data_IF_576955778842
#
_entry.id   IF_576955778842
#
_cell.length_a   1.000
_cell.length_b   1.000
_cell.length_c   1.000
_cell.angle_alpha   90.00
_cell.angle_beta   90.00
_cell.angle_gamma   90.00
#
_symmetry.space_group_name_H-M   'P 1'
#
loop_
_entity.id
_entity.type
_entity.pdbx_description
1 polymer ?
#
# COMPACT_ATOMS: atom_id res chain seq x y z
N UNK A 1 -17.34 -15.45 3.87
CA UNK A 1 -16.46 -15.09 3.92
C UNK A 1 -16.02 -13.67 3.41
N UNK A 2 -16.55 -12.42 3.22
CA UNK A 2 -16.53 -11.50 2.79
C UNK A 2 -16.93 -10.46 3.65
N UNK A 3 -17.18 -10.16 4.62
CA UNK A 3 -17.20 -9.48 6.17
C UNK A 3 -16.47 -8.65 6.36
N UNK A 4 -15.17 -9.48 6.23
CA UNK A 4 -13.85 -8.78 7.20
C UNK A 4 -13.00 -7.93 6.36
N UNK A 5 -13.34 -8.24 5.31
CA UNK A 5 -12.51 -7.53 4.14
C UNK A 5 -13.29 -6.17 3.82
N UNK A 6 -14.73 -6.28 3.42
CA UNK A 6 -15.16 -5.28 3.10
C UNK A 6 -15.42 -4.13 4.45
N UNK A 7 -15.84 -4.61 5.50
CA UNK A 7 -15.78 -4.07 6.89
C UNK A 7 -13.86 -3.33 7.12
N UNK A 8 -12.79 -3.83 7.08
CA UNK A 8 -11.40 -2.99 6.52
C UNK A 8 -11.29 -1.88 5.53
N UNK A 9 -12.27 -2.40 4.48
CA UNK A 9 -12.32 -1.52 3.00
C UNK A 9 -13.39 0.05 3.62
N UNK A 10 -14.00 -0.24 4.32
CA UNK A 10 -15.42 1.06 4.64
C UNK A 10 -13.59 1.68 6.31
N UNK A 11 -13.45 1.42 6.60
CA UNK A 11 -12.71 1.64 7.89
C UNK A 11 -11.68 2.53 7.19
N UNK A 12 -10.95 1.91 5.91
CA UNK A 12 -10.45 2.37 5.14
C UNK A 12 -10.37 3.77 4.47
N UNK A 13 -11.82 3.75 3.70
CA UNK A 13 -12.21 4.66 3.08
C UNK A 13 -12.68 5.44 3.76
N UNK A 14 -13.09 5.19 5.34
CA UNK A 14 -13.32 6.48 6.46
C UNK A 14 -11.92 7.22 6.34
N UNK A 15 -11.20 6.80 6.91
CA UNK A 15 -10.00 7.15 7.41
C UNK A 15 -9.33 7.89 6.39
N UNK A 16 -8.84 7.90 5.54
CA UNK A 16 -8.36 8.38 4.31
C UNK A 16 -9.24 9.46 3.18
N UNK A 17 -10.59 9.40 3.79
CA UNK A 17 -11.78 10.43 3.06
C UNK A 17 -11.74 10.12 1.34
N UNK A 18 -11.41 8.85 0.79
CA UNK A 18 -11.61 7.73 -0.35
C UNK A 18 -12.30 7.25 -0.43
N UNK A 19 -12.82 6.66 -1.69
CA UNK A 19 -13.97 6.13 -2.96
C UNK A 19 -13.22 4.91 -2.83
N UNK A 20 -14.59 3.74 -2.90
CA UNK A 20 -13.96 2.46 -2.80
C UNK A 20 -13.48 2.23 -4.30
N UNK A 21 -13.37 3.28 -5.34
CA UNK A 21 -13.02 3.69 -6.76
C UNK A 21 -11.30 3.66 -6.94
N UNK A 22 -10.44 4.23 -5.35
CA UNK A 22 -9.16 5.01 -5.19
C UNK A 22 -8.52 3.70 -4.23
N UNK A 23 -9.05 2.79 -4.30
CA UNK A 23 -8.78 1.44 -3.36
C UNK A 23 -8.17 0.65 -4.38
N UNK A 24 -7.22 -0.12 -3.95
CA UNK A 24 -6.68 -1.36 -4.90
C UNK A 24 -6.43 -2.43 -3.44
N UNK A 25 -7.06 -3.91 -3.68
CA UNK A 25 -6.82 -4.77 -2.59
C UNK A 25 -5.99 -5.84 -3.61
N UNK A 26 -4.93 -6.07 -2.94
CA UNK A 26 -3.63 -7.17 -3.20
C UNK A 26 -3.61 -7.94 -2.22
N UNK A 27 -3.97 -9.26 -2.52
CA UNK A 27 -3.79 -10.42 -2.14
C UNK A 27 -2.45 -10.76 -2.09
N UNK A 28 -1.43 -11.07 -0.94
CA UNK A 28 -0.04 -11.58 -1.29
C UNK A 28 -0.38 -13.44 -0.99
N UNK A 29 0.20 -14.15 -2.31
CA UNK A 29 0.21 -15.46 -2.30
C UNK A 29 1.57 -15.91 -1.81
N UNK A 30 2.54 -15.61 -1.95
CA UNK A 30 4.09 -15.38 -1.81
C UNK A 30 4.68 -15.44 -0.70
N UNK A 31 4.76 -16.40 0.02
CA UNK A 31 5.56 -15.55 1.16
C UNK A 31 7.18 -16.65 0.99
N UNK A 32 8.72 -15.78 1.68
CA UNK A 32 8.54 -14.25 2.20
C UNK A 32 8.51 -13.68 1.23
N UNK A 33 7.86 -12.36 1.60
CA UNK A 33 7.31 -11.35 0.32
C UNK A 33 7.89 -10.68 1.30
N UNK A 34 9.77 -9.69 0.14
CA UNK A 34 9.99 -8.72 0.76
C UNK A 34 9.57 -7.05 0.81
N UNK A 35 9.09 -6.41 2.05
CA UNK A 35 8.04 -5.30 2.00
C UNK A 35 8.74 -3.95 1.22
N UNK A 36 9.82 -4.14 1.13
CA UNK A 36 10.53 -2.83 -0.02
C UNK A 36 10.18 -3.33 -1.67
N UNK A 37 10.54 -4.42 -2.01
CA UNK A 37 10.06 -4.97 -2.71
C UNK A 37 8.67 -4.39 -3.42
N UNK A 38 7.43 -4.91 -2.68
CA UNK A 38 6.02 -4.69 -2.72
C UNK A 38 5.80 -2.82 -2.78
N UNK A 39 6.48 -2.24 -1.97
CA UNK A 39 6.74 -0.35 -1.97
C UNK A 39 7.10 -0.25 -2.93
N UNK A 40 8.20 -0.89 -3.46
CA UNK A 40 8.38 -0.27 -4.74
C UNK A 40 7.65 -0.68 -6.33
N UNK A 41 7.45 -1.85 -6.04
CA UNK A 41 6.30 -2.04 -7.40
C UNK A 41 4.75 -1.49 -7.15
N UNK A 42 4.15 -1.52 -5.86
CA UNK A 42 3.10 -0.22 -6.12
C UNK A 42 3.26 1.14 -6.74
N UNK A 43 5.17 1.35 -6.02
CA UNK A 43 5.18 2.87 -6.07
C UNK A 43 5.35 2.98 -7.95
N UNK A 44 6.02 2.17 -8.28
CA UNK A 44 6.21 2.36 -10.11
C UNK A 44 4.13 2.34 -10.97
N UNK A 45 3.86 1.55 -9.62
CA UNK A 45 2.16 2.06 -10.50
C UNK A 45 1.77 3.22 -10.25
N UNK A 46 2.08 4.25 -9.00
CA UNK A 46 1.48 5.09 -8.68
C UNK A 46 0.58 4.98 -7.26
N UNK A 47 0.86 3.85 -6.68
CA UNK A 47 0.01 3.52 -5.37
C UNK A 47 1.22 3.43 -4.56
N UNK A 48 0.05 3.82 -3.45
CA UNK A 48 0.49 4.09 -1.92
C UNK A 48 -0.07 2.89 -0.94
N UNK A 49 1.02 2.32 -0.48
CA UNK A 49 0.30 1.35 0.71
C UNK A 49 -0.45 1.95 2.13
N UNK A 50 -2.11 1.65 2.06
CA UNK A 50 -2.75 2.27 3.26
C UNK A 50 -2.66 1.25 4.10
N UNK A 51 -2.58 0.18 4.22
CA UNK A 51 -2.77 -0.69 5.12
C UNK A 51 -2.51 -2.28 4.53
N UNK A 52 -2.18 -2.73 5.49
CA UNK A 52 -1.55 -4.59 5.56
C UNK A 52 -1.93 -4.77 6.83
N UNK A 53 -3.18 -5.93 6.33
CA UNK A 53 -4.14 -6.63 7.42
C UNK A 53 -3.80 -8.53 7.16
N UNK A 54 -3.98 -9.08 7.97
CA UNK A 54 -3.79 -10.60 7.85
C UNK A 54 -5.26 -11.10 8.11
N UNK A 55 -5.74 -11.69 7.43
CA UNK A 55 -7.41 -11.83 7.21
C UNK A 55 -6.97 -14.16 7.08
N UNK A 56 -7.77 -14.27 8.07
CA UNK A 56 -8.36 -15.79 7.90
C UNK A 56 -6.68 -16.49 7.38
N UNK A 57 -5.86 -15.83 7.66
CA UNK A 57 -4.16 -16.47 7.46
C UNK A 57 -3.99 -16.09 5.61
N UNK A 58 -4.54 -14.84 5.85
CA UNK A 58 -3.88 -13.93 4.25
C UNK A 58 -3.45 -13.27 4.59
N UNK A 59 -2.33 -12.67 3.58
CA UNK A 59 -1.76 -11.21 3.58
C UNK A 59 -3.03 -10.14 2.78
N UNK A 60 -3.17 -9.12 3.48
CA UNK A 60 -4.21 -8.47 2.12
C UNK A 60 -3.38 -7.18 2.14
N UNK A 61 -3.17 -6.46 1.09
CA UNK A 61 -2.52 -4.76 0.90
C UNK A 61 -3.72 -3.91 0.43
N UNK A 62 -4.01 -3.34 0.92
CA UNK A 62 -4.91 -2.18 0.54
C UNK A 62 -4.09 -0.69 0.21
N UNK A 63 -4.01 -1.13 -1.17
CA UNK A 63 -3.33 0.71 -1.89
C UNK A 63 -3.89 1.68 -1.97
N UNK A 64 -3.79 2.89 -2.15
CA UNK A 64 -4.38 3.97 -2.47
C UNK A 64 -4.02 4.83 -3.88
N UNK A 65 -4.54 4.85 -5.09
CA UNK A 65 -3.89 5.46 -6.34
C UNK A 65 -3.19 7.22 -6.00
N UNK A 66 -2.12 7.38 -6.04
CA UNK A 66 -1.23 7.98 -5.61
C UNK A 66 -1.96 9.41 -6.91
N UNK A 67 -2.85 10.28 -6.01
CA UNK A 67 -3.21 11.29 -6.54
C UNK A 67 -2.57 12.38 -6.66
N UNK A 68 -2.21 13.52 -8.08
CA UNK A 68 -1.04 14.48 -7.72
C UNK A 68 -1.31 15.23 -6.71
N UNK A 69 -2.67 15.11 -5.79
CA UNK A 69 -2.65 16.08 -4.53
C UNK A 69 -2.41 15.82 -3.24
N UNK A 70 -1.88 14.57 -3.21
CA UNK A 70 -1.54 13.90 -1.75
C UNK A 70 0.05 13.56 -1.90
N UNK A 71 0.58 14.12 -2.75
CA UNK A 71 2.23 13.81 -3.07
C UNK A 71 3.18 14.77 -1.80
N UNK A 72 2.60 15.06 -0.99
CA UNK A 72 3.03 16.00 -0.16
C UNK A 72 3.64 15.46 1.44
N UNK A 73 2.74 13.73 1.20
CA UNK A 73 2.77 12.68 2.73
C UNK A 73 3.76 11.48 2.33
N UNK A 74 4.18 11.35 0.88
CA UNK A 74 5.10 10.13 0.86
C UNK A 74 6.34 10.49 0.71
N UNK A 75 7.10 10.23 2.22
CA UNK A 75 8.87 10.52 1.96
C UNK A 75 9.35 8.95 0.82
N UNK A 76 10.06 9.96 -0.15
CA UNK A 76 10.34 9.11 -1.33
C UNK A 76 11.72 8.42 -0.73
N UNK A 77 11.06 6.94 0.08
CA UNK A 77 11.97 6.11 -0.08
C UNK A 77 12.94 5.73 -1.53
N UNK A 78 13.33 6.75 -1.31
CA UNK A 78 14.48 6.57 -3.08
C UNK A 78 15.44 7.45 -2.97
N UNK A 79 17.28 6.36 -2.42
CA UNK A 79 18.30 6.87 -2.44
C UNK A 79 18.96 7.88 -1.91
N UNK A 80 19.37 8.05 -1.25
CA UNK A 80 20.26 8.54 -0.04
C UNK A 80 21.65 7.86 -1.39
N UNK A 81 22.03 8.06 -2.00
CA UNK A 81 23.17 7.90 -2.88
C UNK A 81 24.63 8.48 -2.49
N UNK A 82 24.56 8.46 -1.12
CA UNK A 82 25.92 8.79 -0.70
C UNK A 82 26.67 7.54 -0.39
N UNK A 83 26.90 6.96 -1.59
CA UNK A 83 28.12 6.44 -1.45
C UNK A 83 29.53 7.19 -1.15
N UNK A 84 29.54 6.96 0.28
CA UNK A 84 31.18 7.49 0.83
C UNK A 84 32.22 6.68 -0.29
N UNK A 85 32.99 7.58 -1.39
CA UNK A 85 33.77 6.94 -1.74
C UNK A 85 34.70 7.09 -0.87
N UNK A 86 35.37 6.66 -0.23
CA UNK A 86 36.95 6.41 0.78
C UNK A 86 37.77 6.15 -0.41
#
# INVERSE_FOLDING_TARGET
MHSKVEDLLKEVMRRYGVSKKDLIVIRIDEVPMRIHHLVHELGRRGLVIAEVSVIDGEVYVIALKRYSRDLGLVPEYGISDKVDRK
#
